data_IF_625265823086
#
_entry.id   IF_625265823086
#
_cell.length_a   1.000
_cell.length_b   1.000
_cell.length_c   1.000
_cell.angle_alpha   90.00
_cell.angle_beta   90.00
_cell.angle_gamma   90.00
#
_symmetry.space_group_name_H-M   'P 1'
#
loop_
_entity.id
_entity.type
_entity.pdbx_description
1 polymer ?
#
# COMPACT_ATOMS: atom_id res chain seq x y z
N UNK A 1 35.79 -1.73 -26.26
CA UNK A 1 35.41 -2.34 -25.42
C UNK A 1 35.31 -2.53 -23.86
N UNK A 2 33.92 -3.20 -23.90
CA UNK A 2 33.15 -2.97 -22.46
C UNK A 2 32.49 -4.46 -22.27
N UNK A 3 32.66 -5.40 -21.85
CA UNK A 3 32.56 -6.74 -21.25
C UNK A 3 31.37 -6.63 -20.58
N UNK A 4 30.49 -6.02 -20.81
CA UNK A 4 29.15 -6.84 -19.52
C UNK A 4 29.18 -8.14 -19.96
N UNK A 5 29.54 -9.12 -18.67
CA UNK A 5 29.63 -10.23 -18.40
C UNK A 5 28.16 -10.56 -18.32
N UNK A 6 27.58 -11.15 -19.32
CA UNK A 6 26.63 -11.48 -19.18
C UNK A 6 26.17 -13.34 -17.94
N UNK A 7 25.54 -12.67 -16.62
CA UNK A 7 25.28 -13.41 -15.65
C UNK A 7 23.95 -13.00 -15.46
N UNK A 8 22.76 -14.39 -15.88
CA UNK A 8 21.80 -15.44 -15.55
C UNK A 8 21.66 -15.77 -16.88
N UNK A 9 21.79 -16.85 -17.14
CA UNK A 9 21.17 -17.91 -17.61
C UNK A 9 20.64 -18.76 -16.42
N UNK A 10 19.46 -19.11 -16.88
CA UNK A 10 18.72 -19.90 -15.49
C UNK A 10 17.70 -19.00 -14.33
N UNK A 11 16.49 -18.62 -14.79
CA UNK A 11 15.35 -17.60 -14.23
C UNK A 11 14.58 -19.02 -13.67
N UNK A 12 15.29 -19.26 -11.95
CA UNK A 12 14.87 -19.66 -11.17
C UNK A 12 13.88 -18.77 -10.37
N UNK A 13 12.44 -19.75 -10.59
CA UNK A 13 11.38 -18.75 -9.68
C UNK A 13 11.62 -17.32 -8.89
N UNK A 14 10.89 -15.94 -9.83
CA UNK A 14 11.43 -15.29 -9.35
C UNK A 14 10.00 -14.98 -8.46
N UNK A 15 10.43 -15.05 -7.13
CA UNK A 15 9.37 -14.23 -6.27
C UNK A 15 8.73 -13.07 -6.14
N UNK A 16 8.17 -12.25 -5.84
CA UNK A 16 7.85 -11.49 -5.84
C UNK A 16 8.41 -10.61 -4.88
N UNK A 17 9.01 -9.28 -4.57
CA UNK A 17 9.95 -8.84 -3.46
C UNK A 17 8.82 -8.50 -2.61
N UNK A 18 7.35 -8.02 -2.99
CA UNK A 18 6.77 -7.36 -2.37
C UNK A 18 5.82 -8.15 -1.85
N UNK A 19 5.10 -8.07 -0.37
CA UNK A 19 3.89 -8.50 0.12
C UNK A 19 2.58 -8.71 -0.83
N UNK A 20 1.87 -9.31 -0.67
CA UNK A 20 0.53 -9.32 -1.00
C UNK A 20 -0.43 -8.12 -0.43
N UNK A 21 -0.19 -7.79 0.77
CA UNK A 21 -0.45 -7.13 1.66
C UNK A 21 -0.42 -5.70 0.98
N UNK A 22 0.88 -5.16 0.61
CA UNK A 22 1.24 -4.31 0.04
C UNK A 22 0.88 -3.99 -1.16
N UNK A 23 0.92 -4.70 -2.14
CA UNK A 23 0.11 -4.60 -3.12
C UNK A 23 -1.97 -4.52 -3.36
N UNK A 24 -1.81 -5.05 -2.25
CA UNK A 24 -3.62 -4.80 -2.20
C UNK A 24 -3.68 -3.51 -2.05
N UNK A 25 -3.13 -3.00 -0.15
CA UNK A 25 -3.25 -1.71 0.15
C UNK A 25 -2.70 -0.48 -1.13
N UNK A 26 -1.87 -0.34 -2.02
CA UNK A 26 -1.43 0.38 -3.16
C UNK A 26 -2.42 0.61 -4.00
N UNK A 27 -3.31 -0.74 -4.54
CA UNK A 27 -3.98 -1.00 -5.14
C UNK A 27 -5.33 -0.01 -4.89
N UNK A 28 -5.56 -0.07 -3.65
CA UNK A 28 -6.92 0.70 -2.80
C UNK A 28 -6.35 2.39 -2.88
N UNK A 29 -5.41 2.43 -2.73
CA UNK A 29 -4.42 3.73 -2.83
C UNK A 29 -4.58 4.79 -4.06
N UNK A 30 -4.51 4.09 -4.44
CA UNK A 30 -4.59 4.22 -6.29
C UNK A 30 -5.98 4.56 -6.87
N UNK A 31 -7.09 3.57 -6.55
CA UNK A 31 -7.82 4.37 -7.16
C UNK A 31 -9.00 4.86 -6.01
N UNK A 32 -8.75 5.04 -4.76
CA UNK A 32 -9.27 6.32 -3.91
C UNK A 32 -8.01 7.26 -3.82
N UNK A 33 -7.56 7.75 -4.53
CA UNK A 33 -6.53 9.58 -4.20
C UNK A 33 -6.88 10.18 -3.25
N UNK A 34 -7.94 10.33 -2.76
CA UNK A 34 -8.66 11.24 -1.57
C UNK A 34 -8.42 10.39 -0.51
N UNK A 35 -8.41 9.33 -0.29
CA UNK A 35 -8.43 8.92 1.26
C UNK A 35 -6.87 8.01 1.23
N UNK A 36 -6.30 8.39 3.22
CA UNK A 36 -5.69 8.19 3.47
C UNK A 36 -6.06 6.17 4.44
N UNK A 37 -4.83 5.35 3.25
CA UNK A 37 -5.18 4.36 4.00
C UNK A 37 -4.36 3.92 5.35
N UNK A 38 -5.01 3.29 5.89
CA UNK A 38 -4.92 2.67 7.33
C UNK A 38 -4.16 1.45 8.00
N UNK A 39 -5.40 0.99 7.54
CA UNK A 39 -4.71 -0.79 7.84
C UNK A 39 -5.19 -1.10 6.54
N UNK A 40 -5.03 -3.32 6.97
CA UNK A 40 -5.67 -3.62 5.55
C UNK A 40 -5.70 -5.07 6.70
N UNK A 41 -6.48 -6.30 5.96
CA UNK A 41 -6.75 -7.63 6.62
C UNK A 41 -7.43 -8.37 5.79
N UNK A 42 -6.71 -10.05 5.81
CA UNK A 42 -7.51 -10.61 5.06
C UNK A 42 -8.66 -11.10 5.11
N UNK A 43 -9.45 -11.11 4.23
CA UNK A 43 -11.21 -11.55 4.56
C UNK A 43 -11.31 -13.25 3.83
N UNK A 44 -11.21 -13.31 3.04
CA UNK A 44 -10.95 -14.40 2.43
C UNK A 44 -10.30 -15.03 1.31
N UNK A 45 -9.73 -16.56 1.42
CA UNK A 45 -8.96 -16.68 0.07
C UNK A 45 -9.58 -17.67 -0.65
N UNK A 46 -9.87 -17.82 -1.73
CA UNK A 46 -9.33 -18.80 -3.23
C UNK A 46 -8.56 -19.29 -3.34
N UNK A 47 -8.23 -19.95 -4.11
CA UNK A 47 -7.75 -20.86 -5.28
C UNK A 47 -6.90 -20.10 -6.08
N UNK A 48 -7.73 -18.81 -6.68
CA UNK A 48 -6.83 -18.52 -7.37
C UNK A 48 -6.74 -17.12 -7.19
N UNK A 49 -7.95 -16.17 -5.68
CA UNK A 49 -7.38 -14.92 -5.56
C UNK A 49 -7.97 -14.88 -3.85
N UNK A 50 -6.51 -13.58 -3.42
CA UNK A 50 -6.73 -13.57 -2.24
C UNK A 50 -7.21 -12.11 -2.06
N UNK A 51 -8.68 -12.21 -1.00
CA UNK A 51 -9.02 -10.65 -0.81
C UNK A 51 -8.71 -10.23 0.78
N UNK A 52 -8.62 -8.89 0.20
CA UNK A 52 -8.55 -8.06 1.46
C UNK A 52 -9.94 -6.81 1.49
N UNK A 53 -9.89 -6.31 2.75
CA UNK A 53 -10.39 -5.66 3.45
C UNK A 53 -9.45 -4.14 3.37
N UNK A 54 -9.43 -3.53 2.97
CA UNK A 54 -8.48 -2.04 3.47
C UNK A 54 -9.76 -1.25 3.96
N UNK A 55 -8.98 -0.36 5.19
CA UNK A 55 -9.35 0.50 5.90
C UNK A 55 -8.74 1.91 5.17
N UNK A 56 -9.60 2.86 4.61
CA UNK A 56 -9.10 4.01 4.35
C UNK A 56 -10.23 5.13 5.12
N UNK A 57 -10.15 6.15 5.45
CA UNK A 57 -10.28 7.79 5.89
C UNK A 57 -9.84 8.76 5.16
N UNK A 58 -10.93 9.56 5.24
CA UNK A 58 -11.14 11.08 4.47
C UNK A 58 -10.59 11.89 5.62
N UNK A 59 -9.58 12.67 4.75
CA UNK A 59 -8.63 13.74 5.88
C UNK A 59 -9.13 14.73 5.38
N UNK A 60 -10.51 15.22 4.45
CA UNK A 60 -11.42 16.48 4.20
C UNK A 60 -12.33 16.84 5.36
N UNK A 61 -12.82 15.62 5.74
CA UNK A 61 -13.70 15.10 6.49
C UNK A 61 -13.88 16.38 7.76
N UNK A 62 -14.66 17.23 8.04
CA UNK A 62 -14.93 17.91 9.28
C UNK A 62 -14.80 17.05 10.48
N UNK A 63 -15.29 16.08 10.61
CA UNK A 63 -15.41 15.03 11.94
C UNK A 63 -14.02 14.47 12.76
N UNK A 64 -13.35 14.27 11.39
CA UNK A 64 -11.88 13.50 11.60
C UNK A 64 -10.71 14.46 11.98
N UNK A 65 -11.28 15.77 11.33
CA UNK A 65 -10.22 17.10 11.48
C UNK A 65 -10.40 17.58 13.24
N UNK A 66 -12.04 17.37 14.04
CA UNK A 66 -12.38 17.19 15.17
C UNK A 66 -11.90 16.56 15.89
N UNK A 67 -12.20 15.32 15.79
CA UNK A 67 -11.60 14.18 16.81
C UNK A 67 -10.04 13.88 17.17
N UNK A 68 -10.05 14.37 18.79
CA UNK A 68 -8.53 13.95 18.77
C UNK A 68 -7.57 13.08 18.57
N UNK A 69 -8.20 12.03 18.57
CA UNK A 69 -7.93 10.68 18.40
C UNK A 69 -7.10 10.40 16.74
N UNK A 70 -7.57 10.98 16.21
CA UNK A 70 -7.40 10.50 14.75
C UNK A 70 -7.37 11.53 13.48
N UNK A 71 -6.82 13.58 14.36
CA UNK A 71 -6.38 13.95 13.90
C UNK A 71 -5.15 14.05 13.14
N UNK A 72 -4.74 13.08 13.53
CA UNK A 72 -2.85 13.08 13.53
C UNK A 72 -2.92 12.60 11.98
N UNK A 73 -3.51 11.89 11.44
CA UNK A 73 -4.02 11.30 9.56
C UNK A 73 -4.16 12.56 9.03
N UNK A 74 -4.27 13.53 9.51
CA UNK A 74 -4.96 15.20 8.46
C UNK A 74 -3.83 15.93 8.41
N UNK A 75 -2.38 15.51 9.19
CA UNK A 75 -1.17 16.27 9.10
C UNK A 75 -0.44 16.40 7.49
N UNK A 76 0.26 17.28 6.96
CA UNK A 76 0.33 17.02 5.59
C UNK A 76 1.88 15.99 5.42
N UNK A 77 2.32 15.52 6.92
CA UNK A 77 3.62 14.81 6.72
C UNK A 77 2.51 13.29 6.02
N UNK A 78 1.61 13.59 6.91
CA UNK A 78 0.76 11.95 6.09
C UNK A 78 0.10 11.83 4.80
N UNK A 79 0.68 12.80 4.19
CA UNK A 79 0.53 12.78 1.95
C UNK A 79 1.51 11.86 1.82
N UNK A 80 1.22 11.21 0.97
CA UNK A 80 2.06 9.97 0.18
C UNK A 80 2.51 10.93 -0.99
N UNK A 81 3.92 11.23 -0.84
CA UNK A 81 4.44 12.13 -2.04
C UNK A 81 5.42 10.96 -3.28
N UNK A 82 4.94 10.30 -2.83
CA UNK A 82 4.97 8.72 -3.86
C UNK A 82 4.54 7.32 -3.12
N UNK A 83 4.12 6.37 -3.89
CA UNK A 83 3.59 4.99 -4.09
C UNK A 83 4.71 3.99 -2.55
N UNK A 84 5.16 4.56 -1.84
CA UNK A 84 5.88 4.45 -0.71
C UNK A 84 6.05 4.50 0.15
N UNK A 85 5.82 3.35 1.08
CA UNK A 85 5.35 3.43 2.68
C UNK A 85 3.93 3.54 2.99
N UNK A 86 3.09 2.75 2.89
CA UNK A 86 1.97 2.26 3.72
C UNK A 86 2.12 3.04 5.16
N UNK A 87 1.61 3.61 6.21
CA UNK A 87 1.59 4.43 7.29
C UNK A 87 2.24 3.25 8.32
N UNK A 88 2.48 2.02 8.26
CA UNK A 88 2.80 0.69 9.01
C UNK A 88 3.59 -0.32 8.80
N UNK A 89 4.74 0.28 8.41
CA UNK A 89 5.78 -0.42 7.84
C UNK A 89 7.07 -0.06 9.20
#
# INVERSE_FOLDING_TARGET
MHYRRFIRFIVFKIYQVRSIITVAEECAGRKLASLKVLNSYRVNEDSTYKYFEVISVDAAHTTIRNDPRINWICNPIHKPLRLTNVMFA
#
